data_IF_255995191400
#
_entry.id   IF_255995191400
#
_cell.length_a   1.000
_cell.length_b   1.000
_cell.length_c   1.000
_cell.angle_alpha   90.00
_cell.angle_beta   90.00
_cell.angle_gamma   90.00
#
_symmetry.space_group_name_H-M   'P 1'
#
loop_
_entity.id
_entity.type
_entity.pdbx_description
1 polymer ?
#
# COMPACT_ATOMS: atom_id res chain seq x y z
N UNK A 1 -1.90 26.54 10.95
CA UNK A 1 -3.21 26.51 11.39
C UNK A 1 -3.74 24.98 11.42
N UNK A 2 -4.00 24.32 12.26
CA UNK A 2 -4.56 22.99 12.73
C UNK A 2 -5.89 22.93 12.01
N UNK A 3 -5.73 22.36 10.83
CA UNK A 3 -6.99 21.87 10.40
C UNK A 3 -8.06 21.13 10.90
N UNK A 4 -9.54 21.67 11.57
CA UNK A 4 -9.76 21.11 12.84
C UNK A 4 -11.39 20.17 11.72
N UNK A 5 -11.05 20.28 9.95
CA UNK A 5 -12.33 19.70 9.76
C UNK A 5 -12.43 18.36 9.90
N UNK A 6 -13.31 17.57 9.35
CA UNK A 6 -13.28 16.64 9.33
C UNK A 6 -13.16 15.52 8.32
N UNK A 7 -12.22 14.59 7.54
CA UNK A 7 -11.63 14.18 6.49
C UNK A 7 -12.61 13.85 5.83
N UNK A 8 -13.06 14.50 4.42
CA UNK A 8 -13.87 14.41 3.56
C UNK A 8 -13.32 13.48 2.10
N UNK A 9 -14.27 12.71 1.75
CA UNK A 9 -13.93 11.59 0.41
C UNK A 9 -13.49 12.43 -0.58
N UNK A 10 -13.20 13.68 -0.56
CA UNK A 10 -12.86 14.58 -1.75
C UNK A 10 -11.10 14.77 -1.47
N UNK A 11 -10.90 14.49 0.11
CA UNK A 11 -9.47 14.69 0.18
C UNK A 11 -8.96 13.43 0.14
N UNK A 12 -9.43 12.18 -0.15
CA UNK A 12 -8.80 10.97 -0.68
C UNK A 12 -8.00 10.52 -1.88
N UNK A 13 -6.99 10.45 -1.66
CA UNK A 13 -6.44 9.32 -3.05
C UNK A 13 -6.18 7.45 -2.42
N UNK A 14 -7.12 6.67 -3.44
CA UNK A 14 -7.31 5.34 -3.07
C UNK A 14 -6.11 4.91 -3.69
N UNK A 15 -5.82 3.79 -3.17
CA UNK A 15 -4.55 2.86 -3.48
C UNK A 15 -5.18 1.62 -3.32
N UNK A 16 -5.64 0.75 -4.31
CA UNK A 16 -5.80 -0.41 -4.42
C UNK A 16 -4.22 -1.33 -4.77
N UNK A 17 -3.71 -2.47 -3.84
CA UNK A 17 -2.98 -3.35 -4.59
C UNK A 17 -2.86 -4.60 -4.08
N UNK A 18 -1.75 -5.53 -4.67
CA UNK A 18 -2.12 -6.86 -4.18
C UNK A 18 -0.21 -6.96 -4.55
N UNK A 19 0.02 -8.32 -3.59
CA UNK A 19 1.40 -8.29 -3.51
C UNK A 19 1.67 -10.38 -3.97
N UNK A 20 2.05 -10.75 -5.11
CA UNK A 20 2.26 -11.87 -5.43
C UNK A 20 3.57 -12.09 -4.80
N UNK A 21 3.89 -13.83 -3.97
CA UNK A 21 5.10 -14.44 -3.50
C UNK A 21 5.06 -15.20 -3.89
N UNK A 22 6.78 -15.52 -3.99
CA UNK A 22 6.75 -16.95 -4.24
C UNK A 22 7.21 -17.64 -2.91
N UNK A 23 7.73 -18.79 -2.90
CA UNK A 23 8.95 -19.84 -1.81
C UNK A 23 9.78 -20.11 -1.90
N UNK A 24 10.31 -19.94 -3.17
CA UNK A 24 11.65 -20.25 -3.39
C UNK A 24 12.82 -20.54 -2.70
N UNK A 25 12.98 -19.55 -1.81
CA UNK A 25 13.36 -19.35 -1.41
C UNK A 25 13.71 -20.08 0.21
N UNK A 26 15.01 -20.33 0.79
CA UNK A 26 14.60 -20.83 2.30
C UNK A 26 15.53 -20.10 3.78
N UNK A 27 15.13 -19.78 4.49
CA UNK A 27 15.03 -19.25 5.81
C UNK A 27 15.48 -20.58 6.86
N UNK A 28 16.38 -20.99 7.53
CA UNK A 28 16.88 -21.81 8.80
C UNK A 28 15.72 -22.79 8.50
N UNK A 29 15.70 -23.25 7.70
CA UNK A 29 15.01 -24.91 6.70
C UNK A 29 13.48 -24.56 6.66
N UNK A 30 12.68 -23.11 6.84
CA UNK A 30 11.89 -22.63 6.50
C UNK A 30 11.75 -22.03 4.89
N UNK A 31 10.63 -22.18 4.12
CA UNK A 31 10.32 -21.72 3.28
C UNK A 31 9.68 -19.99 3.67
N UNK A 32 10.60 -19.28 2.84
CA UNK A 32 9.93 -18.05 3.20
C UNK A 32 9.05 -17.05 1.96
N UNK A 33 7.66 -16.34 1.77
CA UNK A 33 7.39 -15.44 1.12
C UNK A 33 8.47 -14.64 0.92
N UNK A 34 9.00 -14.31 -0.32
CA UNK A 34 9.39 -13.18 -0.87
C UNK A 34 8.38 -12.85 -2.20
N UNK A 35 8.08 -11.53 -1.98
CA UNK A 35 7.11 -10.68 -2.70
C UNK A 35 7.78 -10.61 -4.47
N UNK A 36 7.09 -11.13 -5.40
CA UNK A 36 8.18 -11.15 -6.91
C UNK A 36 6.97 -9.93 -7.63
N UNK A 37 5.65 -9.28 -7.26
CA UNK A 37 5.29 -8.85 -8.00
C UNK A 37 4.68 -7.52 -7.22
N UNK A 38 4.23 -6.72 -7.56
CA UNK A 38 3.05 -5.66 -7.43
C UNK A 38 2.31 -5.60 -7.91
N UNK A 39 0.73 -4.97 -8.02
CA UNK A 39 0.01 -4.57 -9.12
C UNK A 39 -0.87 -3.32 -8.09
N UNK A 40 -0.98 -2.43 -8.85
CA UNK A 40 -1.39 -1.21 -7.66
C UNK A 40 -2.36 -0.58 -8.62
N UNK A 41 -3.44 -0.07 -8.28
CA UNK A 41 -4.27 0.62 -8.77
C UNK A 41 -4.70 1.63 -7.87
N UNK A 42 -4.50 3.05 -8.65
CA UNK A 42 -4.94 4.60 -8.03
C UNK A 42 -6.24 5.04 -8.52
N UNK A 43 -6.98 5.39 -7.22
CA UNK A 43 -7.88 6.48 -8.13
C UNK A 43 -8.37 7.46 -7.07
N UNK A 44 -8.53 8.70 -7.85
CA UNK A 44 -9.19 9.93 -6.99
C UNK A 44 -10.92 9.18 -6.30
N UNK A 45 -11.25 10.52 -5.77
CA UNK A 45 -12.29 10.60 -5.33
C UNK A 45 -13.77 10.61 -5.91
N UNK A 46 -13.43 10.86 -7.54
CA UNK A 46 -14.42 11.02 -8.80
C UNK A 46 -14.10 9.40 -9.53
N UNK A 47 -13.06 9.27 -9.57
CA UNK A 47 -12.72 7.54 -10.63
C UNK A 47 -13.58 6.43 -9.51
N UNK A 48 -13.52 6.56 -8.07
CA UNK A 48 -13.69 5.44 -7.36
C UNK A 48 -15.26 4.82 -7.27
N UNK A 49 -15.28 3.74 -8.72
CA UNK A 49 -16.62 3.63 -9.08
C UNK A 49 -17.31 4.15 -10.54
N UNK A 50 -16.31 4.81 -11.23
CA UNK A 50 -16.58 5.43 -12.54
C UNK A 50 -15.32 4.77 -13.40
N UNK A 51 -15.63 5.88 -14.36
CA UNK A 51 -14.29 6.05 -15.26
C UNK A 51 -13.04 6.51 -14.85
N UNK A 52 -11.73 5.98 -15.36
CA UNK A 52 -10.38 6.42 -15.23
C UNK A 52 -10.38 7.80 -15.21
N UNK A 53 -9.69 9.32 -14.69
CA UNK A 53 -9.04 9.74 -15.12
C UNK A 53 -7.63 9.56 -15.36
N UNK A 54 -7.02 10.77 -16.00
CA UNK A 54 -5.51 10.20 -17.05
C UNK A 54 -4.53 10.06 -15.55
N UNK A 55 -4.63 10.71 -14.65
CA UNK A 55 -4.29 9.98 -13.41
C UNK A 55 -4.58 8.80 -12.35
N UNK A 56 -5.57 8.13 -13.09
CA UNK A 56 -6.14 7.28 -11.91
C UNK A 56 -5.72 5.81 -12.72
N UNK A 57 -4.91 5.12 -12.87
CA UNK A 57 -3.68 4.67 -13.59
C UNK A 57 -3.42 3.08 -12.47
N UNK A 58 -2.97 2.03 -13.92
CA UNK A 58 -2.74 0.60 -12.75
C UNK A 58 -1.16 0.97 -13.43
N UNK A 59 -0.45 0.54 -11.65
CA UNK A 59 0.96 0.70 -11.79
C UNK A 59 1.79 -1.15 -11.23
N UNK A 60 2.79 -1.41 -12.34
CA UNK A 60 3.46 -2.57 -11.62
C UNK A 60 4.75 -2.30 -11.43
N UNK A 61 5.30 -3.00 -9.88
CA UNK A 61 5.96 -2.90 -9.37
C UNK A 61 6.98 -4.73 -9.92
N UNK A 62 8.13 -4.85 -10.28
CA UNK A 62 8.86 -6.13 -10.53
C UNK A 62 10.56 -6.20 -9.94
N UNK A 63 10.74 -5.07 -9.57
CA UNK A 63 12.13 -5.15 -9.20
C UNK A 63 11.89 -4.74 -7.89
N UNK A 64 12.40 -5.60 -6.65
CA UNK A 64 11.89 -5.00 -5.08
C UNK A 64 10.87 -4.13 -5.33
N UNK A 65 10.11 -5.32 -5.30
CA UNK A 65 8.11 -4.62 -5.77
C UNK A 65 7.89 -4.00 -4.22
N UNK A 66 8.07 -4.28 -3.01
CA UNK A 66 8.08 -3.94 -1.69
C UNK A 66 8.47 -2.02 -2.03
N UNK A 67 9.83 -2.07 -1.99
CA UNK A 67 10.41 -0.52 -1.91
C UNK A 67 10.12 0.18 -2.94
N UNK A 68 9.77 -0.49 -4.37
CA UNK A 68 9.37 0.70 -5.63
C UNK A 68 7.76 0.69 -4.88
N UNK A 69 6.76 -0.25 -4.59
CA UNK A 69 5.37 0.51 -3.92
C UNK A 69 6.04 1.71 -2.99
N UNK A 70 6.32 1.23 -2.16
CA UNK A 70 6.23 2.10 -1.06
C UNK A 70 7.24 3.70 -0.86
N UNK A 71 8.40 3.85 -2.00
CA UNK A 71 8.48 4.77 -2.72
C UNK A 71 7.23 5.45 -3.20
N UNK A 72 6.72 5.38 -3.84
CA UNK A 72 5.31 5.70 -4.85
C UNK A 72 4.54 5.99 -4.10
N UNK A 73 4.04 5.58 -2.92
CA UNK A 73 2.84 5.58 -1.88
C UNK A 73 4.10 7.06 -1.48
N UNK A 74 4.85 7.18 -0.87
CA UNK A 74 5.72 8.30 -0.21
C UNK A 74 5.75 9.40 -1.11
N UNK A 75 6.05 9.35 -2.64
CA UNK A 75 5.99 10.26 -3.61
C UNK A 75 4.63 10.92 -3.57
N UNK A 76 3.45 10.11 -3.99
CA UNK A 76 2.00 10.51 -3.86
C UNK A 76 1.67 11.15 -2.74
N UNK A 77 2.04 10.87 -1.57
CA UNK A 77 1.57 12.05 -0.46
C UNK A 77 2.61 13.17 -0.25
N UNK A 78 3.32 13.67 -0.96
CA UNK A 78 3.98 14.95 -1.31
C UNK A 78 2.67 16.11 -1.53
N UNK A 79 1.71 15.14 -2.63
CA UNK A 79 0.63 15.82 -3.48
C UNK A 79 -0.46 15.43 -2.92
N UNK A 80 -0.88 14.38 -2.12
CA UNK A 80 -2.06 14.03 -1.60
C UNK A 80 -1.76 14.38 0.20
N UNK A 81 -2.84 15.32 0.91
CA UNK A 81 -2.99 15.06 2.06
C UNK A 81 -3.44 13.84 2.63
N UNK A 82 -4.34 12.88 2.27
CA UNK A 82 -5.08 11.93 2.82
C UNK A 82 -4.51 10.67 1.42
N UNK A 83 -3.90 9.64 1.65
CA UNK A 83 -3.63 8.86 0.89
C UNK A 83 -3.91 7.32 1.92
N UNK A 84 -5.20 6.59 1.35
CA UNK A 84 -5.84 5.24 1.75
C UNK A 84 -5.03 4.49 1.12
N UNK A 85 -4.66 3.39 0.83
CA UNK A 85 -3.86 2.17 0.79
C UNK A 85 -4.46 0.73 1.23
N UNK A 86 -4.96 0.27 0.54
CA UNK A 86 -6.15 -0.82 0.47
C UNK A 86 -5.32 -2.26 -0.26
N UNK A 87 -5.52 -3.18 0.41
CA UNK A 87 -4.87 -4.56 0.48
C UNK A 87 -5.88 -5.29 -0.76
N UNK A 88 -5.80 -6.11 -1.66
CA UNK A 88 -7.21 -6.81 -1.69
C UNK A 88 -7.06 -8.13 -0.72
N UNK A 89 -6.01 -8.52 -0.12
CA UNK A 89 -6.03 -9.41 1.23
C UNK A 89 -5.18 -9.02 2.21
N UNK A 90 -5.80 -7.86 2.71
CA UNK A 90 -4.76 -7.28 3.76
C UNK A 90 -4.49 -8.16 5.07
N UNK A 91 -5.61 -8.92 5.49
CA UNK A 91 -5.45 -9.89 6.52
C UNK A 91 -4.95 -11.04 6.15
N UNK A 92 -4.11 -11.41 5.04
CA UNK A 92 -2.83 -12.24 4.53
C UNK A 92 -1.58 -11.80 4.80
N UNK A 93 -1.05 -11.78 4.04
CA UNK A 93 0.47 -11.53 4.38
C UNK A 93 0.83 -9.66 3.32
N UNK A 94 -0.06 -9.26 3.01
CA UNK A 94 0.22 -7.84 1.73
C UNK A 94 0.71 -6.80 3.14
N UNK A 95 -0.51 -6.61 4.16
CA UNK A 95 0.14 -5.60 5.25
C UNK A 95 1.21 -6.55 5.69
N UNK A 96 1.83 -7.27 6.15
CA UNK A 96 2.81 -7.97 6.73
C UNK A 96 4.24 -7.04 5.98
N UNK A 97 4.44 -7.65 4.88
CA UNK A 97 5.17 -6.95 3.82
C UNK A 97 5.65 -4.79 4.23
N UNK A 98 4.36 -4.68 3.94
CA UNK A 98 4.44 -3.20 3.87
C UNK A 98 4.96 -2.81 5.48
N UNK A 99 4.23 -3.64 6.76
CA UNK A 99 4.71 -3.02 8.46
C UNK A 99 6.22 -3.57 8.23
N UNK A 100 7.10 -4.85 7.82
CA UNK A 100 8.32 -5.05 7.47
C UNK A 100 8.84 -4.29 7.18
N UNK A 101 8.70 -3.31 5.83
CA UNK A 101 9.38 -2.44 5.45
C UNK A 101 9.71 -1.02 6.31
N UNK A 102 8.04 -0.78 6.81
CA UNK A 102 8.08 0.66 7.65
C UNK A 102 9.26 0.76 8.92
N UNK A 103 9.24 -0.95 9.15
CA UNK A 103 9.66 -1.01 10.59
C UNK A 103 11.32 -0.87 10.34
N UNK A 104 11.82 -1.68 8.93
CA UNK A 104 13.03 -2.10 9.38
C UNK A 104 13.77 -0.94 8.21
N UNK A 105 12.91 -0.27 7.14
CA UNK A 105 13.87 0.40 6.30
C UNK A 105 12.96 1.92 6.09
N UNK A 106 12.26 2.29 7.62
CA UNK A 106 11.96 3.93 7.93
C UNK A 106 11.98 4.17 9.32
N UNK A 107 12.13 5.67 9.13
CA UNK A 107 12.35 5.74 10.82
C UNK A 107 10.93 5.80 11.55
N UNK A 108 9.70 5.56 11.02
CA UNK A 108 8.65 6.02 11.36
C UNK A 108 7.74 4.72 11.98
N UNK A 109 7.14 5.18 13.13
CA UNK A 109 6.51 4.08 13.78
C UNK A 109 4.87 4.02 13.70
N UNK A 110 4.40 3.11 12.98
CA UNK A 110 2.81 2.94 13.14
C UNK A 110 2.14 2.73 13.84
N UNK A 111 1.35 3.09 13.89
CA UNK A 111 0.26 3.05 14.87
C UNK A 111 -0.93 2.09 14.12
N UNK A 112 -0.82 0.85 15.22
CA UNK A 112 -1.40 -0.28 14.46
C UNK A 112 -3.19 -0.42 15.50
N UNK A 113 -3.89 -0.38 14.63
CA UNK A 113 -5.55 -0.87 14.48
C UNK A 113 -5.86 -2.02 14.50
N UNK A 114 -5.85 -3.10 15.28
CA UNK A 114 -6.10 -4.55 15.27
C UNK A 114 -7.50 -4.57 15.79
N UNK A 115 -8.37 -3.97 15.02
CA UNK A 115 -10.09 -4.37 15.60
C UNK A 115 -10.80 -5.60 14.56
N UNK A 116 -9.80 -6.39 13.81
CA UNK A 116 -10.23 -7.58 13.02
C UNK A 116 -10.76 -8.55 14.49
N UNK A 117 -11.56 -9.78 13.67
CA UNK A 117 -11.77 -10.77 14.76
C UNK A 117 -10.78 -11.91 14.25
N UNK A 118 -10.42 -12.08 13.15
CA UNK A 118 -9.78 -13.16 12.44
C UNK A 118 -8.34 -12.96 11.93
#
# INVERSE_FOLDING_TARGET
RVDTGKPMTKDFLFIFFDFETRQDEFLNENRVHKVNLCVAQQFCWQCIGGENCENCNTRIFRQDPVVQFMDYIMNVRKSFKNVCVIAHNGQGFDFQFILKYVLEQTKFTPELIMRGTK
#
